data_IF_728671899700
#
_entry.id   IF_728671899700
#
_cell.length_a   1.000
_cell.length_b   1.000
_cell.length_c   1.000
_cell.angle_alpha   90.00
_cell.angle_beta   90.00
_cell.angle_gamma   90.00
#
_symmetry.space_group_name_H-M   'P 1'
#
loop_
_entity.id
_entity.type
_entity.pdbx_description
1 polymer ?
#
# COMPACT_ATOMS: atom_id res chain seq x y z
N UNK A 1 -7.74 6.30 -20.02
CA UNK A 1 -8.50 5.66 -19.10
C UNK A 1 -9.28 6.74 -18.61
N UNK A 2 -10.35 7.03 -18.17
CA UNK A 2 -11.20 7.60 -17.31
C UNK A 2 -10.19 7.53 -15.63
N UNK A 3 -10.05 8.75 -14.94
CA UNK A 3 -9.58 8.64 -13.42
C UNK A 3 -9.98 7.35 -12.44
N UNK A 4 -9.67 6.71 -12.23
CA UNK A 4 -10.25 6.10 -11.27
C UNK A 4 -9.68 5.60 -10.00
N UNK A 5 -10.71 6.05 -8.73
CA UNK A 5 -10.44 6.13 -7.49
C UNK A 5 -10.13 4.57 -6.95
N UNK A 6 -8.96 4.17 -6.65
CA UNK A 6 -8.57 2.68 -5.93
C UNK A 6 -9.25 2.32 -4.53
N UNK A 7 -9.92 1.18 -4.39
CA UNK A 7 -10.23 1.17 -3.47
C UNK A 7 -9.18 0.68 -1.98
N UNK A 8 -7.94 -0.02 -2.79
CA UNK A 8 -7.19 -0.16 -1.92
C UNK A 8 -5.77 1.07 -1.38
N UNK A 9 -6.49 2.29 -2.18
CA UNK A 9 -5.91 3.23 -1.07
C UNK A 9 -6.23 3.96 0.42
N UNK A 10 -7.91 3.24 0.57
CA UNK A 10 -8.23 3.80 1.19
C UNK A 10 -7.54 2.95 2.84
N UNK A 11 -7.25 1.83 2.41
CA UNK A 11 -6.65 0.90 3.29
C UNK A 11 -5.08 1.37 3.53
N UNK A 12 -4.37 2.31 3.17
CA UNK A 12 -3.15 2.95 3.27
C UNK A 12 -3.13 4.30 3.84
N UNK A 13 -2.63 4.46 5.60
CA UNK A 13 -2.51 5.24 6.75
C UNK A 13 -2.67 6.43 6.14
N UNK A 14 -1.77 6.69 5.76
CA UNK A 14 -1.70 8.37 4.94
C UNK A 14 -2.48 8.68 3.69
N UNK A 15 -3.08 7.92 3.37
CA UNK A 15 -4.42 8.69 2.16
C UNK A 15 -5.43 9.44 2.57
N UNK A 16 -5.64 9.25 3.75
CA UNK A 16 -7.02 10.14 4.56
C UNK A 16 -6.51 11.33 4.72
N UNK A 17 -4.93 11.43 4.92
CA UNK A 17 -4.63 12.99 5.26
C UNK A 17 -4.13 13.59 3.88
N UNK A 18 -3.89 12.58 3.34
CA UNK A 18 -3.78 13.07 1.63
C UNK A 18 -5.04 13.90 1.42
N UNK A 19 -6.54 13.36 1.89
CA UNK A 19 -7.30 13.75 1.06
C UNK A 19 -7.17 15.24 1.98
N UNK A 20 -7.82 14.99 3.50
CA UNK A 20 -7.70 16.15 4.07
C UNK A 20 -6.80 17.40 3.90
N UNK A 21 -5.86 17.06 3.43
CA UNK A 21 -4.76 17.98 3.50
C UNK A 21 -4.83 19.19 2.41
N UNK A 22 -5.33 18.31 1.19
CA UNK A 22 -5.46 18.73 -0.57
C UNK A 22 -7.02 19.22 -1.04
N UNK A 23 -7.90 19.14 -0.14
CA UNK A 23 -9.41 19.63 -0.04
C UNK A 23 -9.93 20.96 0.66
N UNK A 24 -10.54 21.89 -0.23
CA UNK A 24 -10.91 23.13 0.11
C UNK A 24 -12.27 23.25 0.01
N UNK A 25 -12.84 23.59 1.13
CA UNK A 25 -14.79 23.34 1.21
C UNK A 25 -14.86 24.72 0.94
N UNK A 26 -14.13 25.67 -0.06
CA UNK A 26 -14.34 27.16 -0.66
C UNK A 26 -14.44 26.66 -2.04
N UNK A 27 -13.84 25.85 -2.51
CA UNK A 27 -13.62 25.28 -3.76
C UNK A 27 -14.66 24.84 -4.76
N UNK A 28 -14.99 25.13 -5.80
CA UNK A 28 -15.79 24.53 -6.37
C UNK A 28 -15.31 22.91 -6.51
N UNK A 29 -16.24 21.91 -6.57
CA UNK A 29 -15.74 20.38 -6.26
C UNK A 29 -15.04 20.00 -7.68
N UNK A 30 -15.34 20.31 -8.75
CA UNK A 30 -14.25 20.31 -10.10
C UNK A 30 -12.92 20.79 -9.50
N UNK A 31 -12.77 21.94 -9.47
CA UNK A 31 -11.41 22.56 -9.09
C UNK A 31 -10.41 21.52 -7.74
N UNK A 32 -11.42 21.28 -6.73
CA UNK A 32 -10.86 20.36 -6.11
C UNK A 32 -10.59 19.00 -6.47
N UNK A 33 -11.51 18.50 -7.62
CA UNK A 33 -11.45 17.44 -8.21
C UNK A 33 -10.22 17.27 -8.94
N UNK A 34 -9.38 18.24 -9.99
CA UNK A 34 -8.46 18.78 -10.88
C UNK A 34 -7.24 18.51 -10.05
N UNK A 35 -7.25 19.68 -8.96
CA UNK A 35 -6.32 19.58 -8.00
C UNK A 35 -5.80 18.73 -7.67
N UNK A 36 -6.56 17.28 -7.02
CA UNK A 36 -6.63 16.26 -6.36
C UNK A 36 -6.41 14.86 -6.99
N UNK A 37 -6.28 15.20 -8.25
CA UNK A 37 -6.38 13.94 -9.17
C UNK A 37 -4.61 13.96 -9.30
N UNK A 38 -4.19 15.46 -9.73
CA UNK A 38 -2.40 15.62 -9.71
C UNK A 38 -1.81 14.84 -8.52
N UNK A 39 -2.34 15.35 -7.29
CA UNK A 39 -1.77 15.12 -5.90
C UNK A 39 -1.88 13.24 -6.02
N UNK A 40 -2.98 13.04 -6.07
CA UNK A 40 -3.07 11.25 -6.18
C UNK A 40 -2.03 10.88 -6.84
N UNK A 41 -1.99 11.00 -8.02
CA UNK A 41 -1.04 10.56 -8.93
C UNK A 41 -0.19 10.41 -8.65
N UNK A 42 0.68 11.59 -8.44
CA UNK A 42 1.63 11.80 -7.71
C UNK A 42 2.25 10.94 -6.56
N UNK A 43 1.26 10.83 -5.60
CA UNK A 43 1.05 10.09 -4.61
C UNK A 43 0.95 8.15 -4.60
N UNK A 44 0.52 8.29 -5.60
CA UNK A 44 0.41 7.28 -5.79
C UNK A 44 1.77 6.23 -7.03
N UNK A 45 2.46 7.00 -7.66
CA UNK A 45 3.44 6.44 -8.20
C UNK A 45 4.68 7.16 -7.39
N UNK A 46 4.79 7.58 -6.23
CA UNK A 46 6.10 7.95 -4.79
C UNK A 46 5.50 7.33 -4.03
N UNK A 47 4.81 7.03 -3.47
CA UNK A 47 4.63 6.45 -2.47
C UNK A 47 3.96 4.74 -2.10
N UNK A 48 2.76 5.12 -3.50
CA UNK A 48 1.77 3.45 -3.19
C UNK A 48 2.20 2.29 -4.34
N UNK A 49 3.14 3.42 -5.45
CA UNK A 49 3.20 2.11 -6.40
C UNK A 49 4.35 1.12 -6.64
N UNK A 50 5.21 1.22 -5.03
CA UNK A 50 5.89 0.58 -4.74
C UNK A 50 5.85 -0.80 -4.18
N UNK A 51 4.69 -0.96 -4.21
CA UNK A 51 3.54 -2.49 -3.30
C UNK A 51 4.33 -3.57 -4.02
N UNK A 52 4.67 -3.59 -5.06
CA UNK A 52 4.90 -4.80 -5.18
C UNK A 52 6.90 -4.96 -4.70
N UNK A 53 7.08 -3.92 -5.34
CA UNK A 53 8.96 -4.12 -4.53
C UNK A 53 8.54 -4.00 -2.81
N UNK A 54 8.16 -3.80 -2.24
CA UNK A 54 7.67 -4.12 -0.51
C UNK A 54 7.10 -5.10 -0.64
N UNK A 55 5.83 -6.17 -1.10
CA UNK A 55 5.88 -7.52 -1.31
C UNK A 55 7.25 -8.45 -1.77
N UNK A 56 8.43 -8.01 -2.80
CA UNK A 56 9.58 -9.04 -3.30
C UNK A 56 10.55 -8.60 -2.04
N UNK A 57 10.27 -7.52 -1.27
CA UNK A 57 11.65 -7.12 -0.46
C UNK A 57 10.95 -7.96 1.17
N UNK A 58 9.88 -8.01 1.62
CA UNK A 58 9.21 -8.77 2.53
C UNK A 58 8.93 -10.24 2.24
N UNK A 59 8.60 -10.50 1.00
CA UNK A 59 9.11 -12.08 0.91
C UNK A 59 10.68 -12.56 1.14
N UNK A 60 10.97 -11.76 0.49
CA UNK A 60 13.32 -11.98 0.95
C UNK A 60 13.72 -11.75 2.54
N UNK A 61 13.20 -10.80 3.08
CA UNK A 61 13.21 -10.88 4.28
C UNK A 61 12.84 -11.97 4.91
N UNK A 62 11.41 -12.39 4.46
CA UNK A 62 10.92 -13.83 5.91
C UNK A 62 11.55 -14.79 5.37
N UNK A 63 12.12 -15.17 3.82
CA UNK A 63 12.85 -16.06 3.30
C UNK A 63 14.20 -16.13 4.50
N UNK A 64 14.89 -15.03 4.52
CA UNK A 64 16.12 -14.88 5.41
C UNK A 64 16.17 -15.71 6.70
N UNK A 65 14.99 -15.11 7.38
CA UNK A 65 14.50 -15.36 9.00
C UNK A 65 14.40 -16.55 9.02
N UNK A 66 13.20 -17.33 8.06
CA UNK A 66 13.11 -18.62 8.54
C UNK A 66 14.30 -19.26 8.31
N UNK A 67 14.95 -19.45 7.21
CA UNK A 67 16.53 -20.10 7.10
C UNK A 67 17.34 -19.78 8.14
N UNK A 68 17.45 -19.00 9.00
CA UNK A 68 18.14 -18.51 10.19
C UNK A 68 17.61 -19.48 11.50
N UNK A 69 16.04 -19.32 11.34
CA UNK A 69 15.43 -19.70 12.82
C UNK A 69 15.60 -21.90 12.43
N UNK A 70 15.82 -22.14 11.10
CA UNK A 70 15.82 -23.79 10.82
C UNK A 70 17.23 -24.24 11.44
N UNK A 71 18.26 -23.00 11.18
CA UNK A 71 19.34 -23.12 12.00
C UNK A 71 19.57 -23.33 13.52
N UNK A 72 18.83 -22.33 13.77
CA UNK A 72 18.84 -21.91 15.48
C UNK A 72 17.14 -21.13 15.77
N UNK A 73 16.69 -21.74 16.76
CA UNK A 73 15.27 -21.52 17.00
C UNK A 73 15.65 -19.97 17.94
N UNK A 74 15.55 -18.88 18.17
CA UNK A 74 15.52 -17.37 18.89
C UNK A 74 14.16 -16.97 18.63
N UNK A 75 13.41 -16.60 19.77
CA UNK A 75 12.64 -15.61 20.40
C UNK A 75 12.26 -14.67 19.02
N UNK A 76 13.11 -14.17 19.49
CA UNK A 76 13.27 -12.49 19.10
C UNK A 76 13.14 -12.74 17.46
N UNK A 77 13.60 -13.92 16.79
CA UNK A 77 13.67 -14.27 15.11
C UNK A 77 12.57 -14.44 14.44
N UNK A 78 11.71 -15.09 15.83
CA UNK A 78 9.80 -15.74 15.72
C UNK A 78 9.33 -14.59 15.81
N UNK A 79 9.26 -13.78 17.07
CA UNK A 79 8.65 -12.29 16.72
C UNK A 79 8.70 -11.83 15.36
N UNK A 80 10.09 -11.00 15.06
CA UNK A 80 10.37 -10.82 13.83
C UNK A 80 9.66 -11.20 12.61
N UNK A 81 9.93 -12.57 12.55
CA UNK A 81 8.79 -13.26 11.72
C UNK A 81 7.43 -13.28 11.41
N UNK A 82 6.72 -13.09 12.45
CA UNK A 82 5.33 -12.70 12.84
C UNK A 82 5.08 -11.65 12.41
N UNK A 83 5.99 -10.50 12.95
CA UNK A 83 5.61 -9.47 11.97
C UNK A 83 5.99 -8.66 10.51
N UNK A 84 6.93 -9.66 9.94
CA UNK A 84 7.06 -9.37 8.46
C UNK A 84 5.50 -10.16 7.93
N UNK A 85 5.16 -11.20 8.46
CA UNK A 85 4.37 -12.07 7.87
C UNK A 85 3.09 -11.30 7.99
N UNK A 86 2.85 -10.11 9.02
CA UNK A 86 1.84 -9.25 8.95
C UNK A 86 1.60 -8.01 8.30
N UNK A 87 2.91 -7.63 7.88
CA UNK A 87 3.10 -6.54 6.84
C UNK A 87 3.15 -6.95 5.30
N UNK A 88 3.38 -8.43 5.11
CA UNK A 88 2.88 -9.06 3.89
C UNK A 88 1.62 -9.42 3.70
N UNK A 89 0.72 -9.31 4.86
CA UNK A 89 -1.05 -9.52 4.62
C UNK A 89 -1.58 -8.53 4.23
N UNK A 90 -1.05 -7.28 4.47
CA UNK A 90 -1.49 -5.73 4.34
C UNK A 90 -1.07 -5.84 3.08
N UNK A 91 -0.18 -5.74 2.29
CA UNK A 91 0.43 -5.52 1.27
C UNK A 91 -0.51 -6.77 0.17
N UNK A 92 -0.47 -7.76 0.24
CA UNK A 92 -1.23 -8.82 -0.18
C UNK A 92 -2.67 -8.42 -0.27
N UNK A 93 -3.70 -8.02 0.70
CA UNK A 93 -5.09 -7.46 0.59
C UNK A 93 -4.73 -5.92 -0.25
N UNK A 94 -4.19 -5.17 -0.48
CA UNK A 94 -3.90 -4.18 -1.32
C UNK A 94 -3.84 -4.93 -2.98
N UNK A 95 -2.69 -5.39 -3.15
CA UNK A 95 -2.57 -5.96 -4.07
C UNK A 95 -4.10 -6.86 -4.52
N UNK A 96 -4.86 -7.87 -3.90
CA UNK A 96 -6.28 -7.79 -4.13
C UNK A 96 -7.06 -7.25 -4.30
N UNK A 97 -7.08 -6.19 -3.87
CA UNK A 97 -8.04 -4.96 -4.10
C UNK A 97 -7.76 -4.09 -5.42
N UNK A 98 -6.81 -3.97 -5.70
CA UNK A 98 -6.00 -3.84 -7.37
C UNK A 98 -6.21 -4.64 -8.48
N UNK A 99 -6.44 -5.86 -7.91
CA UNK A 99 -6.36 -7.38 -8.89
C UNK A 99 -8.03 -7.22 -9.22
N UNK A 100 -9.02 -7.02 -8.29
CA UNK A 100 -10.16 -6.71 -8.53
C UNK A 100 -11.02 -5.90 -9.14
N UNK A 101 -10.22 -4.55 -9.11
CA UNK A 101 -10.48 -3.52 -9.57
C UNK A 101 -10.15 -3.52 -11.10
N UNK A 102 -9.02 -4.24 -11.78
CA UNK A 102 -9.05 -4.09 -13.37
C UNK A 102 -9.33 -5.56 -13.40
N UNK A 103 -10.07 -6.38 -13.33
CA UNK A 103 -10.83 -6.99 -13.23
C UNK A 103 -12.23 -7.11 -13.53
N UNK A 104 -12.46 -5.87 -13.46
CA UNK A 104 -13.91 -5.34 -13.88
C UNK A 104 -14.15 -4.90 -15.17
N UNK A 105 -14.95 -6.08 -16.08
CA UNK A 105 -15.26 -5.48 -17.50
C UNK A 105 -15.68 -3.96 -17.40
#
# INVERSE_FOLDING_TARGET
MPFRCLTSWMLHENFNNLVHSNWNNEMKVSDNLEHFQEVVERWNKNVYGNIFARKKKLVYKLERVQRILDMCFSLRLRSREIEIRQDLEEVLGHEELLWFQKSRP
#
